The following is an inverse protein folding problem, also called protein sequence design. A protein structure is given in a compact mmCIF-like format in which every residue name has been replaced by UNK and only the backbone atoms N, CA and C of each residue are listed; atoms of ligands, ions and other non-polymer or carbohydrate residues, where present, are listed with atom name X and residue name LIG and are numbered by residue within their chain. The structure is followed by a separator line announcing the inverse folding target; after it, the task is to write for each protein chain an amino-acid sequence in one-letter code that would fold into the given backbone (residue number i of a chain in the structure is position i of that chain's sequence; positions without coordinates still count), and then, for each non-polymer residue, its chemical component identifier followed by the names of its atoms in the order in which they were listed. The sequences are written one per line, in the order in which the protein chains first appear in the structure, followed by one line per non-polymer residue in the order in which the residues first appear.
data_IF_791313089229
#
_entry.id   IF_791313089229
#
_cell.length_a   1.000
_cell.length_b   1.000
_cell.length_c   1.000
_cell.angle_alpha   90.00
_cell.angle_beta   90.00
_cell.angle_gamma   90.00
#
_symmetry.space_group_name_H-M   'P 1'
#
loop_
_entity.id
_entity.type
_entity.pdbx_description
1 polymer ?
#
# COMPACT_ATOMS: atom_id res chain seq x y z
N UNK A 1 8.30 2.53 -14.90
CA UNK A 1 7.46 3.09 -13.95
C UNK A 1 6.42 4.65 -14.57
N UNK A 2 5.64 4.95 -13.72
CA UNK A 2 5.19 5.40 -13.42
C UNK A 2 4.98 6.16 -12.13
N UNK A 3 5.05 8.26 -12.39
CA UNK A 3 4.84 8.61 -11.10
C UNK A 3 3.18 9.08 -11.11
N UNK A 4 2.26 8.87 -10.39
CA UNK A 4 1.05 9.74 -10.33
C UNK A 4 0.40 10.65 -8.88
N UNK A 5 0.08 11.57 -9.38
CA UNK A 5 -0.14 12.70 -8.02
C UNK A 5 -1.37 13.20 -8.31
N UNK A 6 -1.92 13.68 -7.39
CA UNK A 6 -3.62 14.34 -7.64
C UNK A 6 -4.51 13.32 -7.21
N UNK A 7 -5.93 13.97 -6.93
CA UNK A 7 -7.02 13.41 -6.69
C UNK A 7 -7.29 11.96 -7.29
N UNK A 8 -6.79 12.08 -8.47
CA UNK A 8 -6.96 10.97 -9.31
C UNK A 8 -6.06 9.78 -9.45
N UNK A 9 -4.72 10.10 -8.40
CA UNK A 9 -3.25 9.18 -8.58
C UNK A 9 -4.12 7.78 -8.52
N UNK A 10 -4.93 7.49 -7.36
CA UNK A 10 -5.16 6.07 -7.30
C UNK A 10 -5.98 5.42 -8.81
N UNK A 11 -6.90 6.02 -8.98
CA UNK A 11 -7.19 5.75 -10.34
C UNK A 11 -5.95 5.48 -11.81
N UNK A 12 -5.64 6.30 -11.85
CA UNK A 12 -4.15 6.47 -12.50
C UNK A 12 -3.51 5.34 -12.66
N UNK A 13 -3.05 5.00 -11.04
CA UNK A 13 -2.05 3.68 -10.87
C UNK A 13 -3.26 2.48 -10.89
N UNK A 14 -4.09 2.42 -10.89
CA UNK A 14 -4.84 1.48 -10.80
C UNK A 14 -5.04 0.74 -12.48
N UNK A 15 -5.29 1.96 -13.21
CA UNK A 15 -5.28 1.75 -14.72
C UNK A 15 -4.07 1.65 -15.19
N UNK A 16 -2.92 2.05 -14.64
CA UNK A 16 -1.63 1.35 -15.28
C UNK A 16 -1.23 0.14 -14.42
N UNK A 17 -2.15 -0.53 -13.32
CA UNK A 17 -1.50 -1.90 -13.09
C UNK A 17 -2.37 -3.25 -13.89
N UNK A 18 -3.25 -2.36 -14.52
CA UNK A 18 -4.35 -3.81 -15.05
C UNK A 18 -4.37 -4.49 -14.14
N UNK A 19 -4.90 -6.11 -14.83
CA UNK A 19 -5.03 -7.11 -14.06
C UNK A 19 -3.83 -7.76 -12.80
N UNK A 20 -2.14 -6.69 -12.72
CA UNK A 20 -1.56 -7.21 -11.88
C UNK A 20 -2.29 -6.81 -10.44
N UNK A 21 -1.41 -7.97 -9.74
CA UNK A 21 -2.03 -7.61 -7.94
C UNK A 21 -1.38 -6.27 -7.54
N UNK A 22 -2.17 -5.67 -6.53
CA UNK A 22 -1.42 -4.09 -5.66
C UNK A 22 -0.96 -4.32 -4.80
N UNK A 23 0.21 -4.02 -4.83
CA UNK A 23 0.45 -3.73 -3.09
C UNK A 23 0.94 -2.85 -2.83
N UNK A 24 -0.40 -2.18 -1.90
CA UNK A 24 0.31 -0.59 -1.82
C UNK A 24 1.09 -0.41 -0.73
N UNK A 25 2.63 0.30 -0.55
CA UNK A 25 3.38 0.72 0.24
C UNK A 25 3.07 1.61 0.76
N UNK A 26 3.11 2.18 2.07
CA UNK A 26 2.25 3.61 2.98
C UNK A 26 3.40 3.79 3.72
N UNK A 27 3.69 4.68 3.86
CA UNK A 27 4.97 5.36 5.64
C UNK A 27 4.07 6.72 6.38
N UNK A 28 3.70 6.06 7.38
CA UNK A 28 2.91 6.60 8.22
C UNK A 28 1.57 7.29 8.12
N UNK A 29 0.91 6.38 7.48
CA UNK A 29 -0.41 6.94 6.85
C UNK A 29 -1.56 7.46 7.80
N UNK A 30 -1.76 7.40 8.98
CA UNK A 30 -2.10 7.44 10.52
C UNK A 30 -2.28 9.33 10.32
N UNK A 31 -0.51 9.88 9.98
CA UNK A 31 -0.67 11.52 9.45
C UNK A 31 -1.23 11.86 8.31
N UNK A 32 -1.40 11.34 7.54
CA UNK A 32 -1.30 11.87 5.98
C UNK A 32 -2.90 11.06 5.46
N UNK A 33 -4.02 12.58 5.16
CA UNK A 33 -5.45 12.06 5.20
C UNK A 33 -5.36 11.31 3.72
N UNK A 34 -4.45 11.80 2.74
CA UNK A 34 -4.48 11.64 1.36
C UNK A 34 -4.41 10.31 1.14
N UNK A 35 -3.32 9.57 2.14
CA UNK A 35 -2.79 8.11 2.32
C UNK A 35 -3.60 7.43 2.20
N UNK A 36 -4.28 7.95 3.34
CA UNK A 36 -6.13 7.00 4.08
C UNK A 36 -7.30 7.04 2.62
N UNK A 37 -7.46 7.93 1.80
CA UNK A 37 -8.14 8.11 0.77
C UNK A 37 -7.47 7.53 -0.30
N UNK A 38 -6.23 7.37 -0.82
CA UNK A 38 -5.14 7.03 -1.66
C UNK A 38 -5.77 5.36 -1.32
N UNK A 39 -5.50 4.68 -0.48
CA UNK A 39 -5.79 3.35 0.04
C UNK A 39 -7.23 2.86 -0.33
N UNK A 40 -8.13 3.83 0.28
CA UNK A 40 -9.50 3.76 0.71
C UNK A 40 -10.37 3.40 -1.11
N UNK A 41 -9.33 4.12 -2.18
CA UNK A 41 -9.47 4.08 -3.66
C UNK A 41 -8.81 2.43 -4.27
N UNK A 42 -7.61 2.40 -3.90
CA UNK A 42 -7.04 1.38 -4.18
C UNK A 42 -7.97 0.11 -3.77
N UNK A 43 -8.88 -0.12 -2.20
CA UNK A 43 -9.13 -1.30 -2.00
C UNK A 43 -10.53 -1.53 -2.57
N UNK A 44 -10.89 -0.28 -2.48
CA UNK A 44 -12.78 -0.54 -3.09
C UNK A 44 -12.52 -1.25 -4.33
N UNK A 45 -11.49 -0.52 -5.27
CA UNK A 45 -11.32 -1.58 -6.59
C UNK A 45 -10.75 -2.18 -6.76
N UNK A 46 -9.80 -2.76 -6.06
CA UNK A 46 -9.44 -4.27 -6.19
C UNK A 46 -9.34 -4.81 -4.51
N UNK A 47 -9.72 -5.63 -3.94
CA UNK A 47 -10.58 -6.08 -2.94
C UNK A 47 -9.26 -6.69 -2.36
N UNK A 48 -8.26 -7.57 -3.56
CA UNK A 48 -7.07 -8.15 -2.85
C UNK A 48 -6.13 -8.07 -2.77
N UNK A 49 -6.10 -6.26 -2.85
CA UNK A 49 -4.75 -5.10 -2.79
C UNK A 49 -4.29 -5.72 -1.36
N UNK A 50 -2.75 -6.02 -1.08
CA UNK A 50 -2.36 -6.51 -0.07
C UNK A 50 -1.43 -4.62 0.54
N UNK A 51 -1.60 -4.19 1.77
CA UNK A 51 -1.42 -3.10 2.62
C UNK A 51 -0.13 -3.66 3.25
N UNK A 52 1.51 -2.78 2.34
CA UNK A 52 2.32 -2.47 3.78
C UNK A 52 2.60 -1.03 4.35
N UNK A 53 2.00 -1.42 5.62
CA UNK A 53 2.39 -0.06 6.63
C UNK A 53 3.73 -0.20 6.84
N UNK A 54 4.42 0.99 6.51
CA UNK A 54 5.65 1.50 6.87
C UNK A 54 5.84 2.32 7.92
N UNK A 55 6.62 2.42 9.15
CA UNK A 55 6.85 3.73 9.40
C UNK A 55 6.16 3.00 11.35
N UNK A 56 5.48 3.97 11.92
CA UNK A 56 4.69 3.86 13.43
C UNK A 56 3.35 2.86 12.58
N UNK A 57 3.02 2.24 13.26
CA UNK A 57 1.65 1.54 12.89
C UNK A 57 0.83 2.05 13.51
N UNK A 58 -0.14 3.09 12.93
CA UNK A 58 -1.15 3.25 14.10
C UNK A 58 -2.55 3.38 13.44
N UNK A 59 -2.60 3.44 12.37
CA UNK A 59 -3.80 3.16 11.08
C UNK A 59 -4.37 1.87 11.50
N UNK A 60 -5.79 1.38 11.62
CA UNK A 60 -6.27 0.31 11.36
C UNK A 60 -5.95 -0.16 10.50
N UNK A 61 -5.81 -1.92 10.56
CA UNK A 61 -5.29 -2.48 9.33
C UNK A 61 -6.64 -2.81 8.64
N UNK A 62 -6.48 -2.99 7.06
CA UNK A 62 -6.62 -2.98 6.06
C UNK A 62 -6.41 -3.66 4.75
N UNK A 63 -7.39 -4.00 3.64
CA UNK A 63 -6.82 -4.88 2.62
C UNK A 63 -6.93 -5.81 2.92
N UNK A 64 -6.46 -6.89 1.99
CA UNK A 64 -7.01 -8.54 1.79
C UNK A 64 -5.60 -9.29 2.96
N UNK A 65 -4.35 -8.54 2.90
CA UNK A 65 -3.25 -8.74 4.11
C UNK A 65 -2.82 -7.27 3.96
N UNK A 66 -2.70 -7.42 5.33
CA UNK A 66 -2.13 -5.70 5.84
C UNK A 66 -0.78 -6.30 7.12
N UNK A 67 0.28 -5.68 6.52
CA UNK A 67 1.68 -5.83 7.06
C UNK A 67 2.40 -4.74 7.55
N UNK A 68 2.70 -4.93 9.22
CA UNK A 68 3.05 -3.60 9.58
C UNK A 68 4.43 -3.50 9.54
N UNK A 69 5.32 -3.15 9.54
CA UNK A 69 6.78 -3.33 9.11
C UNK A 69 7.55 -2.46 10.68
N UNK A 70 6.86 -2.04 11.02
CA UNK A 70 7.09 -1.37 12.66
C UNK A 70 8.81 -0.58 12.38
N UNK A 71 8.80 -0.29 10.94
CA UNK A 71 9.67 0.82 10.66
C UNK A 71 9.82 0.69 8.90
N UNK A 72 10.83 1.65 8.36
CA UNK A 72 11.00 1.81 7.32
C UNK A 72 12.29 1.80 5.99
N UNK A 73 13.37 0.62 7.31
CA UNK A 73 14.34 0.46 6.66
C UNK A 73 14.25 -0.45 5.83
N UNK A 74 15.11 -0.55 4.79
CA UNK A 74 15.17 -1.53 3.33
C UNK A 74 15.17 -2.91 3.75
N UNK A 75 15.73 -3.63 4.78
CA UNK A 75 15.56 -4.88 5.44
C UNK A 75 14.14 -4.54 6.02
N UNK A 76 13.39 -3.80 6.41
CA UNK A 76 11.85 -4.16 6.40
C UNK A 76 10.92 -4.45 5.27
N UNK A 77 11.35 -3.41 3.94
CA UNK A 77 10.94 -4.13 3.27
C UNK A 77 10.92 -4.95 2.27
N UNK A 78 12.48 -5.50 2.47
CA UNK A 78 12.56 -6.46 2.03
C UNK A 78 11.98 -7.80 2.54
N UNK A 79 12.04 -7.71 4.09
CA UNK A 79 11.08 -8.98 5.21
C UNK A 79 9.42 -9.09 4.33
N UNK A 80 8.93 -8.29 4.07
CA UNK A 80 7.63 -7.86 3.78
C UNK A 80 7.76 -8.53 2.17
N UNK A 81 8.27 -8.25 1.73
CA UNK A 81 8.49 -8.87 0.15
C UNK A 81 8.47 -10.26 0.12
N UNK A 82 9.41 -10.61 1.05
CA UNK A 82 9.45 -12.17 1.10
C UNK A 82 8.38 -12.75 1.30
N UNK A 83 7.66 -12.33 2.56
CA UNK A 83 6.31 -12.27 3.04
C UNK A 83 5.83 -12.65 1.66
N UNK A 84 5.02 -12.30 1.24
CA UNK A 84 4.05 -11.55 -0.08
C UNK A 84 4.24 -12.49 -1.09
N UNK A 85 6.09 -12.98 -1.27
CA UNK A 85 6.22 -13.79 -1.98
C UNK A 85 6.22 -14.92 -1.65
N UNK A 86 5.89 -15.66 -0.52
CA UNK A 86 5.94 -16.76 -0.08
C UNK A 86 7.63 -17.49 0.15
N UNK A 87 8.27 -16.79 0.53
CA UNK A 87 10.27 -16.96 0.54
C UNK A 87 10.20 -17.27 2.37
#
# INVERSE_FOLDING_TARGET
TGSFSGDDAGQAALRAAGDRRVVAVVRDEHRHPWMAAALDTLIAARPDTIVVEMGVPQAAPRGALHIATHGAARVCGLAAAEIIAGK
#
